data_IF_510105446393
#
_entry.id   IF_510105446393
#
_cell.length_a   1.000
_cell.length_b   1.000
_cell.length_c   1.000
_cell.angle_alpha   90.00
_cell.angle_beta   90.00
_cell.angle_gamma   90.00
#
_symmetry.space_group_name_H-M   'P 1'
#
loop_
_entity.id
_entity.type
_entity.pdbx_description
1 polymer ?
#
# COMPACT_ATOMS: atom_id res chain seq x y z
N UNK A 1 9.18 90.52 -13.18
CA UNK A 1 9.42 89.50 -13.89
C UNK A 1 9.14 87.98 -12.61
N UNK A 2 8.22 87.89 -12.50
CA UNK A 2 7.85 86.32 -11.30
C UNK A 2 7.49 85.44 -12.47
N UNK A 3 8.36 84.89 -12.88
CA UNK A 3 8.01 83.19 -13.66
C UNK A 3 7.10 82.67 -12.57
N UNK A 4 5.35 82.45 -12.67
CA UNK A 4 4.68 81.71 -12.61
C UNK A 4 5.74 80.50 -12.87
N UNK A 5 5.72 79.15 -12.00
CA UNK A 5 6.10 77.72 -12.25
C UNK A 5 5.17 77.12 -13.05
N UNK A 6 5.33 76.29 -13.95
CA UNK A 6 4.17 75.54 -14.73
C UNK A 6 3.80 74.21 -14.09
N UNK A 7 2.75 74.01 -14.59
CA UNK A 7 1.71 73.05 -13.59
C UNK A 7 2.15 71.99 -13.85
N UNK A 8 2.90 71.76 -14.45
CA UNK A 8 3.70 70.50 -15.20
C UNK A 8 4.57 69.62 -13.91
N UNK A 9 5.11 70.98 -13.23
CA UNK A 9 6.10 70.07 -12.29
C UNK A 9 5.60 69.82 -10.97
N UNK A 10 4.83 69.32 -11.26
CA UNK A 10 4.02 69.03 -9.72
C UNK A 10 3.23 67.67 -9.79
N UNK A 11 3.99 66.60 -11.04
CA UNK A 11 4.06 64.95 -10.64
C UNK A 11 4.29 64.20 -9.59
N UNK A 12 3.68 64.72 -8.60
CA UNK A 12 3.53 64.11 -6.96
C UNK A 12 4.59 63.09 -7.29
N UNK A 13 5.52 62.25 -7.09
CA UNK A 13 6.68 61.24 -7.26
C UNK A 13 5.02 60.37 -6.26
N UNK A 14 4.38 59.79 -6.51
CA UNK A 14 3.57 59.07 -5.09
C UNK A 14 4.56 58.03 -5.15
N UNK A 15 4.85 58.19 -3.66
CA UNK A 15 5.48 57.49 -3.02
C UNK A 15 5.21 56.49 -2.86
N UNK A 16 6.05 54.85 -3.59
CA UNK A 16 5.47 53.44 -3.75
C UNK A 16 5.31 52.65 -2.99
N UNK A 17 5.05 53.20 -1.40
CA UNK A 17 4.54 52.95 -0.50
C UNK A 17 3.16 53.27 0.02
N UNK A 18 2.77 54.74 -0.29
CA UNK A 18 1.22 54.95 -0.84
C UNK A 18 0.71 54.21 -1.83
N UNK A 19 1.41 54.08 -3.05
CA UNK A 19 0.87 53.40 -3.92
C UNK A 19 -0.01 51.48 -3.65
N UNK A 20 1.08 50.88 -2.55
CA UNK A 20 1.19 49.37 -2.02
C UNK A 20 -0.33 50.22 -1.10
N UNK A 21 -0.30 50.94 -0.75
CA UNK A 21 -1.11 50.95 0.37
C UNK A 21 -2.98 50.95 0.11
N UNK A 22 -2.68 52.36 -1.02
CA UNK A 22 -3.93 51.91 -2.07
C UNK A 22 -4.48 50.93 -2.65
N UNK A 23 -3.34 50.17 -3.17
CA UNK A 23 -3.33 48.40 -3.59
C UNK A 23 -4.32 47.62 -2.63
N UNK A 24 -4.01 47.35 -1.45
CA UNK A 24 -4.12 46.76 -0.41
C UNK A 24 -5.67 46.93 -0.09
N UNK A 25 -5.89 48.51 -0.02
CA UNK A 25 -6.89 49.09 0.48
C UNK A 25 -8.22 48.40 -0.41
N UNK A 26 -8.02 48.75 -1.65
CA UNK A 26 -9.06 48.71 -3.15
C UNK A 26 -8.92 47.33 -3.12
N UNK A 27 -8.05 46.27 -2.59
CA UNK A 27 -8.53 44.98 -2.86
C UNK A 27 -8.47 44.00 -1.66
N UNK A 28 -8.53 44.97 -0.43
CA UNK A 28 -9.21 44.28 0.93
C UNK A 28 -10.26 43.05 0.90
N UNK A 29 -11.08 43.61 0.07
CA UNK A 29 -11.63 42.21 0.47
C UNK A 29 -11.76 41.06 0.04
N UNK A 30 -10.66 41.29 -1.47
CA UNK A 30 -10.09 39.97 -2.01
C UNK A 30 -9.06 39.01 -1.51
N UNK A 31 -8.32 39.87 -0.44
CA UNK A 31 -7.32 39.98 0.31
C UNK A 31 -7.95 39.24 1.61
N UNK A 32 -9.19 39.73 2.63
CA UNK A 32 -9.96 38.43 3.54
C UNK A 32 -10.55 37.39 2.89
N UNK A 33 -11.02 37.51 1.74
CA UNK A 33 -11.22 36.42 1.20
C UNK A 33 -10.34 35.12 1.15
N UNK A 34 -9.39 35.39 0.36
CA UNK A 34 -8.21 35.03 0.13
C UNK A 34 -7.72 34.35 1.13
N UNK A 35 -7.21 35.58 2.59
CA UNK A 35 -6.48 34.56 3.94
C UNK A 35 -7.91 33.73 4.64
N UNK A 36 -8.97 33.93 4.14
CA UNK A 36 -10.18 33.14 4.93
C UNK A 36 -10.07 31.58 4.74
N UNK A 37 -10.07 31.60 3.32
CA UNK A 37 -9.93 30.45 2.43
C UNK A 37 -8.35 29.43 2.52
N UNK A 38 -7.12 30.24 2.82
CA UNK A 38 -6.30 29.71 3.53
C UNK A 38 -6.20 29.19 4.90
N UNK A 39 -7.14 30.24 5.87
CA UNK A 39 -7.04 29.49 7.14
C UNK A 39 -8.10 28.47 7.46
N UNK A 40 -9.38 28.32 6.07
CA UNK A 40 -10.15 27.67 6.39
C UNK A 40 -9.60 25.70 6.10
N UNK A 41 -8.71 26.21 5.04
CA UNK A 41 -7.85 24.94 4.33
C UNK A 41 -6.96 25.01 5.51
N UNK A 42 -6.04 25.46 6.08
CA UNK A 42 -5.24 24.95 7.04
C UNK A 42 -5.80 24.14 8.68
N UNK A 43 -7.31 24.95 8.88
CA UNK A 43 -8.31 24.58 9.60
C UNK A 43 -8.45 22.93 9.80
N UNK A 44 -9.17 22.66 8.03
CA UNK A 44 -9.49 21.98 7.84
C UNK A 44 -8.54 20.16 7.48
N UNK A 45 -6.77 20.87 7.04
CA UNK A 45 -6.05 19.45 7.25
C UNK A 45 -5.68 19.41 8.58
N UNK A 46 -5.82 20.85 9.65
CA UNK A 46 -5.47 20.07 10.93
C UNK A 46 -6.43 18.89 11.50
N UNK A 47 -7.66 19.68 11.26
CA UNK A 47 -8.59 18.45 11.90
C UNK A 47 -9.03 17.82 11.37
N UNK A 48 -8.38 17.49 9.94
CA UNK A 48 -8.36 15.87 9.12
C UNK A 48 -7.55 14.89 9.98
N UNK A 49 -6.21 15.63 10.01
CA UNK A 49 -5.22 14.67 10.35
C UNK A 49 -5.25 14.50 12.25
N UNK A 50 -6.20 15.20 12.73
CA UNK A 50 -6.07 14.97 14.35
C UNK A 50 -7.59 13.92 14.19
N UNK A 51 -8.28 13.90 13.38
CA UNK A 51 -9.21 12.60 13.07
C UNK A 51 -8.75 11.37 12.57
N UNK A 52 -7.86 11.19 11.70
CA UNK A 52 -7.46 10.66 10.84
C UNK A 52 -6.39 9.55 11.95
N UNK A 53 -5.60 10.24 12.96
CA UNK A 53 -4.78 10.49 13.83
C UNK A 53 -5.11 9.14 15.00
N UNK A 54 -6.50 9.99 15.58
CA UNK A 54 -7.00 9.11 16.42
C UNK A 54 -7.62 7.94 16.00
N UNK A 55 -8.75 8.15 14.69
CA UNK A 55 -8.94 6.65 14.31
C UNK A 55 -8.36 5.70 13.64
N UNK A 56 -6.79 6.17 13.31
CA UNK A 56 -5.54 4.98 13.23
C UNK A 56 -5.53 4.63 14.46
N UNK A 57 -5.18 4.89 16.07
CA UNK A 57 -4.79 4.69 17.19
C UNK A 57 -5.70 3.45 17.94
N UNK A 58 -7.24 3.77 17.32
CA UNK A 58 -8.36 2.98 17.85
C UNK A 58 -8.46 1.60 17.00
N UNK A 59 -8.12 2.27 15.77
CA UNK A 59 -8.00 0.86 15.18
C UNK A 59 -6.89 -0.40 15.14
N UNK A 60 -5.70 0.32 15.51
CA UNK A 60 -4.50 -0.55 15.97
C UNK A 60 -4.84 -1.47 17.18
N UNK A 61 -5.53 -0.38 18.52
CA UNK A 61 -6.23 -1.42 19.62
C UNK A 61 -6.68 -2.84 19.13
N UNK A 62 -7.88 -2.23 18.28
CA UNK A 62 -9.01 -3.58 17.52
C UNK A 62 -7.98 -4.42 17.26
N UNK A 63 -7.27 -3.69 16.39
CA UNK A 63 -6.53 -4.94 15.36
C UNK A 63 -5.32 -5.57 16.51
N UNK A 64 -4.88 -5.35 17.31
CA UNK A 64 -3.89 -5.99 18.06
C UNK A 64 -5.10 -6.79 18.43
N UNK A 65 -6.20 -6.91 19.44
CA UNK A 65 -7.17 -7.81 20.02
C UNK A 65 -7.71 -9.30 19.13
N UNK A 66 -8.07 -8.68 17.77
CA UNK A 66 -7.96 -9.96 16.64
C UNK A 66 -6.79 -10.64 15.61
N UNK A 67 -5.65 -9.83 16.17
CA UNK A 67 -4.26 -10.38 15.86
C UNK A 67 -4.57 -12.15 16.95
N UNK A 68 -4.62 -11.40 18.45
CA UNK A 68 -4.68 -12.18 19.21
C UNK A 68 -5.45 -13.56 19.12
N UNK A 69 -6.43 -13.63 18.90
CA UNK A 69 -7.52 -14.51 17.91
C UNK A 69 -6.72 -15.37 16.99
N UNK A 70 -6.25 -14.99 16.30
CA UNK A 70 -5.60 -15.37 15.16
C UNK A 70 -4.33 -16.07 15.04
N UNK A 71 -3.50 -15.37 15.94
CA UNK A 71 -2.45 -16.31 16.96
C UNK A 71 -2.52 -17.31 17.59
N UNK A 72 -3.96 -17.73 18.05
CA UNK A 72 -3.97 -18.48 18.81
C UNK A 72 -5.02 -19.66 18.15
N UNK A 73 -5.43 -19.36 16.74
CA UNK A 73 -6.01 -20.39 15.96
C UNK A 73 -7.42 -20.26 16.09
N UNK A 74 -7.88 -19.37 16.92
CA UNK A 74 -9.26 -18.67 16.72
C UNK A 74 -9.97 -18.28 15.59
N UNK A 75 -10.07 -18.21 14.27
CA UNK A 75 -10.06 -18.08 12.96
C UNK A 75 -11.47 -16.78 12.97
N UNK A 76 -12.42 -18.01 13.53
CA UNK A 76 -14.04 -17.03 13.61
C UNK A 76 -14.07 -16.11 14.32
N UNK A 77 -13.40 -15.91 15.45
CA UNK A 77 -12.88 -14.80 16.68
C UNK A 77 -12.53 -13.67 15.56
N UNK A 78 -11.23 -13.90 15.31
CA UNK A 78 -10.56 -12.99 14.84
C UNK A 78 -11.12 -12.37 13.57
N UNK A 79 -12.47 -12.99 12.60
CA UNK A 79 -12.83 -12.21 11.38
C UNK A 79 -13.70 -11.63 12.03
N UNK A 80 -14.91 -11.67 13.16
CA UNK A 80 -16.00 -11.47 13.53
C UNK A 80 -15.87 -10.71 15.01
N UNK A 81 -15.24 -11.05 15.87
CA UNK A 81 -14.92 -10.83 17.18
C UNK A 81 -15.88 -11.86 17.82
N UNK A 82 -15.61 -11.28 19.27
CA UNK A 82 -16.49 -12.45 20.08
C UNK A 82 -17.36 -11.23 21.16
N UNK A 83 -18.81 -11.26 20.13
CA UNK A 83 -19.86 -10.48 20.74
C UNK A 83 -20.27 -10.40 22.51
N UNK A 84 -20.02 -11.28 23.12
CA UNK A 84 -20.10 -11.37 24.51
C UNK A 84 -18.91 -10.76 25.11
N UNK A 85 -17.83 -10.75 24.50
CA UNK A 85 -16.46 -9.71 24.92
C UNK A 85 -16.37 -8.35 24.58
N UNK A 86 -17.43 -8.17 23.84
CA UNK A 86 -17.32 -6.34 22.86
C UNK A 86 -16.10 -6.52 22.11
N UNK A 87 -15.63 -7.75 21.23
CA UNK A 87 -14.47 -7.25 20.36
C UNK A 87 -14.90 -7.37 19.19
N UNK A 88 -13.87 -6.53 18.28
CA UNK A 88 -14.18 -6.35 16.88
C UNK A 88 -13.15 -7.87 16.14
N UNK A 89 -13.32 -8.06 15.14
CA UNK A 89 -12.93 -8.64 14.13
C UNK A 89 -12.45 -7.98 12.94
N UNK A 90 -11.31 -8.21 12.13
CA UNK A 90 -11.14 -8.16 10.98
C UNK A 90 -12.19 -7.31 10.38
N UNK A 91 -13.08 -7.88 10.07
CA UNK A 91 -14.18 -7.65 9.34
C UNK A 91 -14.80 -6.04 9.36
N UNK A 92 -15.35 -6.34 11.12
CA UNK A 92 -15.67 -4.78 11.54
C UNK A 92 -14.54 -3.77 11.22
N UNK A 93 -13.22 -4.02 11.37
CA UNK A 93 -12.02 -3.25 11.94
C UNK A 93 -11.68 -2.76 10.36
N UNK A 94 -11.94 -3.28 9.36
CA UNK A 94 -12.10 -2.81 7.83
C UNK A 94 -13.05 -2.06 6.90
N UNK A 95 -14.36 -2.09 7.58
CA UNK A 95 -15.45 -1.08 7.02
C UNK A 95 -15.07 -0.29 8.21
N UNK A 96 -14.81 -0.22 9.16
CA UNK A 96 -15.07 0.60 10.21
C UNK A 96 -13.92 1.89 10.30
N UNK A 97 -12.60 1.11 9.60
CA UNK A 97 -11.85 2.02 10.17
C UNK A 97 -10.82 2.10 8.72
N UNK A 98 -12.07 2.18 7.76
CA UNK A 98 -11.16 2.19 6.11
C UNK A 98 -10.23 3.11 6.11
N UNK A 99 -9.22 3.34 5.55
CA UNK A 99 -8.32 4.40 5.19
C UNK A 99 -6.96 4.19 6.27
N UNK A 100 -7.52 3.48 7.79
CA UNK A 100 -6.38 3.57 8.05
C UNK A 100 -5.51 2.23 7.64
N UNK A 101 -3.71 2.70 8.19
CA UNK A 101 -3.44 1.60 8.13
C UNK A 101 -3.84 0.15 8.41
N UNK A 102 -4.17 0.38 10.07
CA UNK A 102 -4.29 -0.67 10.60
C UNK A 102 -6.02 -1.57 9.87
N UNK A 103 -6.79 -1.00 9.24
CA UNK A 103 -7.80 -1.75 8.38
C UNK A 103 -7.16 -2.49 7.21
N UNK A 104 -6.27 -1.69 6.59
CA UNK A 104 -5.09 -2.07 5.51
C UNK A 104 -4.88 -3.56 5.92
N UNK A 105 -4.41 -3.55 6.86
CA UNK A 105 -3.63 -4.77 7.44
C UNK A 105 -4.76 -5.62 8.20
N UNK A 106 -5.83 -5.14 8.93
CA UNK A 106 -6.98 -6.27 8.84
C UNK A 106 -7.48 -6.90 7.55
N UNK A 107 -7.14 -6.36 6.20
CA UNK A 107 -7.73 -6.92 4.97
C UNK A 107 -6.79 -8.32 5.19
N UNK A 108 -5.49 -7.78 5.26
CA UNK A 108 -4.25 -9.42 4.79
C UNK A 108 -4.76 -10.36 5.94
N UNK A 109 -4.58 -9.68 7.19
CA UNK A 109 -5.09 -11.10 8.70
C UNK A 109 -6.85 -12.01 8.27
N UNK A 110 -7.42 -10.62 7.69
CA UNK A 110 -8.93 -11.56 7.42
C UNK A 110 -8.54 -12.75 5.89
N UNK A 111 -7.75 -12.00 5.28
CA UNK A 111 -7.72 -13.31 4.14
C UNK A 111 -6.78 -14.53 4.57
N UNK A 112 -5.68 -14.61 5.94
CA UNK A 112 -5.33 -15.46 6.16
C UNK A 112 -6.26 -16.23 7.49
N UNK A 113 -6.95 -15.73 7.70
CA UNK A 113 -7.92 -16.14 8.66
C UNK A 113 -9.39 -16.97 7.80
N UNK A 114 -9.76 -16.45 6.73
CA UNK A 114 -10.31 -16.95 5.72
C UNK A 114 -10.00 -18.16 5.59
N UNK A 115 -8.81 -18.19 4.84
CA UNK A 115 -7.65 -19.50 4.03
C UNK A 115 -7.94 -20.56 5.44
N UNK A 116 -7.41 -20.16 6.28
CA UNK A 116 -7.65 -21.30 7.78
C UNK A 116 -8.75 -21.80 7.63
N UNK A 117 -9.93 -20.98 7.62
CA UNK A 117 -11.01 -21.72 7.56
C UNK A 117 -11.42 -22.52 6.15
N UNK A 118 -10.62 -22.81 5.27
CA UNK A 118 -11.00 -23.29 4.01
C UNK A 118 -11.44 -22.64 3.02
N UNK A 119 -11.53 -21.38 3.02
CA UNK A 119 -12.66 -20.51 2.51
C UNK A 119 -11.37 -19.34 1.39
N UNK A 120 -11.13 -20.17 0.84
CA UNK A 120 -10.15 -19.63 -0.48
C UNK A 120 -10.89 -18.51 -0.91
N UNK A 121 -12.27 -18.51 -1.22
CA UNK A 121 -12.75 -17.58 -2.39
C UNK A 121 -12.92 -15.86 -1.40
N UNK A 122 -13.20 -16.31 0.27
CA UNK A 122 -13.16 -15.41 0.64
C UNK A 122 -11.50 -14.60 0.92
N UNK A 123 -10.61 -15.50 1.49
CA UNK A 123 -9.49 -15.01 1.61
C UNK A 123 -8.99 -14.23 -0.03
N UNK A 124 -9.06 -14.91 -1.28
CA UNK A 124 -8.94 -14.17 -2.23
C UNK A 124 -9.69 -12.53 -2.34
N UNK A 125 -10.79 -12.27 -2.24
CA UNK A 125 -11.23 -11.09 -2.12
C UNK A 125 -10.59 -10.87 -0.99
N UNK A 126 -10.62 -10.59 0.41
CA UNK A 126 -9.86 -10.01 1.16
C UNK A 126 -8.20 -9.57 0.75
N UNK A 127 -7.86 -10.18 0.41
CA UNK A 127 -6.07 -9.98 0.25
C UNK A 127 -6.05 -9.09 -1.15
N UNK A 128 -6.93 -8.95 -1.97
CA UNK A 128 -7.59 -8.22 -3.18
C UNK A 128 -7.75 -7.09 -2.70
N UNK A 129 -8.31 -6.67 -1.21
CA UNK A 129 -8.17 -5.40 -0.57
C UNK A 129 -7.09 -4.32 -0.19
N UNK A 130 -6.18 -5.55 0.27
CA UNK A 130 -5.15 -5.16 1.08
C UNK A 130 -3.83 -4.41 -0.34
N UNK A 131 -3.56 -3.13 0.29
CA UNK A 131 -2.21 -2.39 -0.44
C UNK A 131 -1.16 -2.61 0.26
N UNK A 132 -0.48 -3.15 -0.52
CA UNK A 132 1.58 -3.65 -0.08
C UNK A 132 1.87 -2.26 0.62
N UNK A 133 2.50 -2.51 1.83
CA UNK A 133 3.25 -1.57 2.07
C UNK A 133 4.93 -1.75 1.39
N UNK A 134 5.62 -0.66 1.72
CA UNK A 134 6.48 -0.48 0.44
C UNK A 134 7.79 -0.66 1.59
N UNK A 135 8.38 -1.83 1.20
CA UNK A 135 9.87 -2.41 1.89
C UNK A 135 9.33 -4.22 2.16
N UNK A 136 10.16 -4.45 3.35
CA UNK A 136 10.02 -6.35 3.86
C UNK A 136 8.77 -6.36 3.90
N UNK A 137 8.34 -5.70 4.66
CA UNK A 137 6.72 -5.69 5.78
C UNK A 137 6.01 -5.96 4.12
N UNK A 138 5.62 -6.02 2.63
CA UNK A 138 4.69 -6.20 1.90
C UNK A 138 5.10 -7.17 1.14
N UNK A 139 6.15 -8.22 1.32
CA UNK A 139 6.80 -8.81 0.61
C UNK A 139 5.96 -10.65 1.17
N UNK A 140 5.89 -10.41 2.54
CA UNK A 140 4.78 -11.76 3.07
C UNK A 140 3.48 -11.67 2.58
N UNK A 141 2.83 -10.85 2.44
CA UNK A 141 1.98 -10.37 1.73
C UNK A 141 1.44 -10.54 0.35
N UNK A 142 2.38 -10.31 -0.69
CA UNK A 142 2.09 -10.43 -2.06
C UNK A 142 2.40 -11.82 -2.17
N UNK A 143 2.92 -11.95 -1.33
CA UNK A 143 3.71 -14.07 -1.52
C UNK A 143 2.31 -14.65 -0.77
N UNK A 144 1.60 -14.08 -0.28
CA UNK A 144 0.53 -15.07 0.39
C UNK A 144 -0.71 -14.76 -0.31
N UNK A 145 -1.07 -13.72 -1.64
CA UNK A 145 -1.71 -13.31 -2.48
C UNK A 145 -1.44 -14.21 -3.72
N UNK A 146 -0.35 -14.54 -3.66
CA UNK A 146 0.74 -15.39 -4.67
C UNK A 146 -0.15 -16.82 -4.52
N UNK A 147 0.51 -17.67 -3.16
CA UNK A 147 -0.39 -18.88 -2.69
C UNK A 147 -2.05 -19.07 -2.95
N UNK A 148 -2.05 -17.63 -2.32
CA UNK A 148 -4.03 -17.86 -2.75
C UNK A 148 -4.55 -18.32 -4.25
N UNK A 149 -4.04 -17.70 -5.16
CA UNK A 149 -4.48 -17.68 -6.30
C UNK A 149 -3.96 -19.61 -7.03
N UNK A 150 -2.88 -19.91 -6.43
CA UNK A 150 -2.11 -21.06 -7.32
C UNK A 150 -3.25 -21.94 -6.47
N UNK A 151 -3.95 -21.95 -5.17
CA UNK A 151 -4.58 -22.63 -4.68
C UNK A 151 -6.30 -22.32 -5.32
N UNK A 152 -6.42 -21.41 -5.70
CA UNK A 152 -7.40 -20.96 -6.59
C UNK A 152 -7.56 -21.76 -8.48
N UNK A 153 -6.43 -22.12 -8.44
CA UNK A 153 -5.46 -22.73 -9.41
C UNK A 153 -5.69 -21.97 -11.00
N UNK A 154 -5.37 -20.50 -10.65
CA UNK A 154 -4.66 -19.25 -11.26
C UNK A 154 -2.91 -19.04 -11.80
N UNK A 155 -2.30 -20.43 -11.94
CA UNK A 155 -0.95 -20.54 -11.74
C UNK A 155 -0.32 -19.45 -12.66
N UNK A 156 -1.18 -18.80 -13.78
CA UNK A 156 -0.20 -17.58 -14.12
C UNK A 156 0.09 -16.58 -13.64
N UNK A 157 -1.01 -16.02 -13.30
CA UNK A 157 -1.20 -15.02 -11.90
C UNK A 157 -0.57 -15.29 -10.87
N UNK A 158 -0.28 -16.59 -10.38
CA UNK A 158 0.72 -16.64 -8.84
C UNK A 158 1.65 -16.28 -9.54
N UNK A 159 2.52 -16.80 -10.69
CA UNK A 159 3.47 -16.92 -10.93
C UNK A 159 4.15 -15.22 -10.97
N UNK A 160 3.22 -13.90 -11.33
CA UNK A 160 3.50 -13.06 -11.87
C UNK A 160 3.56 -12.44 -10.44
N UNK A 161 2.14 -12.98 -9.52
CA UNK A 161 2.37 -12.29 -8.31
C UNK A 161 3.91 -12.78 -6.97
N UNK A 162 4.37 -13.89 -7.08
CA UNK A 162 5.46 -14.33 -6.75
C UNK A 162 6.27 -13.26 -7.27
N UNK A 163 6.19 -12.96 -8.37
CA UNK A 163 7.98 -12.12 -9.06
C UNK A 163 7.77 -11.15 -8.74
N UNK A 164 6.59 -10.17 -8.05
CA UNK A 164 5.85 -9.26 -7.53
C UNK A 164 6.75 -9.03 -6.16
N UNK A 165 6.64 -10.23 -5.75
CA UNK A 165 7.08 -10.60 -4.07
C UNK A 165 8.62 -10.51 -3.74
N UNK A 166 8.95 -11.43 -5.02
CA UNK A 166 10.39 -11.37 -5.33
C UNK A 166 11.48 -9.92 -5.28
N UNK A 167 10.55 -9.27 -6.21
CA UNK A 167 11.23 -7.94 -6.45
C UNK A 167 10.39 -6.76 -5.47
N UNK A 168 9.93 -6.97 -4.72
CA UNK A 168 9.19 -5.90 -4.19
C UNK A 168 10.15 -4.92 -2.94
N UNK A 169 11.57 -6.10 -2.13
CA UNK A 169 12.41 -5.91 -1.62
C UNK A 169 13.32 -6.96 -1.42
N UNK A 170 14.55 -6.38 -2.61
CA UNK A 170 15.78 -7.22 -2.81
C UNK A 170 15.99 -7.58 -1.17
N UNK A 171 16.15 -9.31 -1.60
CA UNK A 171 16.75 -10.15 -0.27
C UNK A 171 17.06 -11.59 -0.43
N UNK A 172 18.36 -11.54 0.06
CA UNK A 172 19.13 -12.92 -0.55
C UNK A 172 18.35 -14.23 0.21
N UNK A 173 17.54 -14.19 0.92
CA UNK A 173 16.58 -15.29 1.66
C UNK A 173 15.52 -15.17 1.07
N UNK A 174 14.84 -13.96 0.78
CA UNK A 174 13.77 -14.64 0.25
C UNK A 174 12.89 -13.98 -1.34
N UNK A 175 14.32 -13.37 -2.00
CA UNK A 175 14.32 -13.40 -3.49
C UNK A 175 13.98 -14.50 -4.30
N UNK A 176 15.23 -15.38 -3.79
CA UNK A 176 15.31 -16.69 -5.00
C UNK A 176 14.41 -18.04 -4.13
N UNK A 177 13.83 -17.65 -3.02
CA UNK A 177 12.41 -18.27 -2.90
C UNK A 177 11.58 -18.08 -3.51
N UNK A 178 10.84 -16.73 -4.24
CA UNK A 178 10.05 -16.35 -4.22
C UNK A 178 9.89 -16.56 -5.68
N UNK A 179 11.54 -16.63 -6.44
CA UNK A 179 11.58 -16.73 -8.16
C UNK A 179 11.22 -18.00 -8.01
N UNK A 180 11.60 -18.87 -7.08
CA UNK A 180 11.40 -20.50 -7.29
C UNK A 180 10.37 -21.25 -7.15
N UNK A 181 8.86 -20.07 -6.68
CA UNK A 181 7.47 -20.65 -6.41
C UNK A 181 7.42 -20.00 -7.54
N UNK A 182 7.66 -18.76 -8.17
CA UNK A 182 7.42 -18.27 -9.27
C UNK A 182 7.19 -19.27 -10.75
N UNK A 183 8.79 -19.70 -10.78
CA UNK A 183 9.00 -20.95 -11.42
C UNK A 183 7.97 -22.06 -11.60
N UNK A 184 7.62 -22.45 -10.42
CA UNK A 184 6.82 -23.13 -9.97
C UNK A 184 5.48 -23.34 -10.44
N UNK A 185 4.88 -22.11 -10.18
CA UNK A 185 3.72 -21.64 -10.68
C UNK A 185 3.98 -21.23 -11.94
N UNK A 186 4.51 -20.73 -13.14
CA UNK A 186 4.60 -20.88 -14.85
C UNK A 186 4.80 -22.49 -15.10
N UNK A 187 5.47 -22.72 -14.66
CA UNK A 187 5.37 -24.23 -14.73
C UNK A 187 3.69 -25.33 -14.66
N UNK A 188 3.39 -24.95 -13.82
CA UNK A 188 2.10 -25.11 -13.83
C UNK A 188 0.72 -24.64 -14.50
N UNK A 189 1.03 -23.43 -14.86
CA UNK A 189 0.05 -23.07 -16.44
C UNK A 189 0.55 -23.12 -17.33
N UNK A 190 1.61 -23.93 -17.44
CA UNK A 190 2.19 -24.41 -18.70
C UNK A 190 2.99 -22.98 -19.80
N UNK A 191 3.69 -22.47 -19.06
CA UNK A 191 4.43 -21.32 -19.41
C UNK A 191 5.92 -21.24 -19.18
N UNK A 192 6.20 -23.11 -19.44
CA UNK A 192 7.93 -23.15 -19.85
C UNK A 192 8.68 -22.25 -19.75
N UNK A 193 8.78 -21.45 -20.87
CA UNK A 193 9.61 -20.48 -21.35
C UNK A 193 10.31 -19.66 -20.35
N UNK A 194 8.94 -18.94 -19.61
CA UNK A 194 8.87 -17.83 -18.55
C UNK A 194 9.62 -18.64 -17.29
N UNK A 195 9.06 -19.76 -17.26
CA UNK A 195 9.95 -20.63 -16.15
C UNK A 195 11.20 -20.59 -16.13
N UNK A 196 11.59 -21.66 -17.56
CA UNK A 196 13.31 -21.92 -17.90
C UNK A 196 13.99 -20.44 -17.21
N UNK A 197 13.11 -18.97 -17.84
CA UNK A 197 14.07 -17.88 -17.99
C UNK A 197 14.39 -16.99 -16.22
N UNK A 198 12.96 -17.65 -15.17
CA UNK A 198 13.05 -17.35 -14.32
C UNK A 198 14.13 -18.01 -12.98
N UNK A 199 13.95 -19.27 -13.74
CA UNK A 199 15.23 -20.60 -12.99
C UNK A 199 16.63 -20.10 -13.68
N UNK A 200 16.67 -19.92 -14.21
CA UNK A 200 18.17 -19.01 -15.17
C UNK A 200 18.49 -17.76 -14.15
N UNK A 201 17.59 -17.17 -14.31
CA UNK A 201 18.03 -15.68 -13.47
C UNK A 201 17.91 -15.97 -11.98
N UNK A 202 17.55 -17.07 -11.36
CA UNK A 202 18.00 -17.28 -9.74
C UNK A 202 19.09 -17.85 -9.66
N UNK A 203 19.64 -18.63 -10.52
CA UNK A 203 20.66 -19.71 -10.42
C UNK A 203 22.07 -18.73 -10.74
N UNK A 204 21.99 -17.90 -11.80
CA UNK A 204 22.96 -16.92 -11.77
C UNK A 204 22.88 -15.78 -11.02
N UNK A 205 22.13 -15.34 -10.49
CA UNK A 205 21.95 -13.73 -9.52
C UNK A 205 22.45 -14.23 -8.20
N UNK A 206 21.18 -15.45 -7.92
CA UNK A 206 21.88 -16.08 -6.64
C UNK A 206 22.40 -17.40 -6.12
N UNK A 207 23.69 -17.52 -6.58
CA UNK A 207 24.76 -18.90 -7.18
C UNK A 207 24.75 -19.19 -5.16
N UNK A 208 24.46 -18.70 -4.20
CA UNK A 208 25.02 -19.29 -3.10
C UNK A 208 23.81 -19.42 -2.21
N UNK A 209 22.44 -19.25 -2.77
CA UNK A 209 21.25 -19.60 -2.12
C UNK A 209 20.48 -20.70 -2.26
N UNK A 210 20.48 -21.16 -0.81
CA UNK A 210 19.46 -22.48 -0.75
C UNK A 210 18.87 -23.56 -1.79
N UNK A 211 18.12 -22.33 -2.77
CA UNK A 211 17.22 -22.94 -3.12
C UNK A 211 17.93 -23.07 -5.20
N UNK A 212 18.70 -22.70 -5.48
CA UNK A 212 19.93 -23.08 -6.42
C UNK A 212 19.61 -24.77 -6.89
N UNK A 213 19.69 -25.35 -5.70
CA UNK A 213 19.89 -27.04 -6.06
C UNK A 213 18.65 -27.49 -6.75
N UNK A 214 17.31 -27.10 -6.26
CA UNK A 214 15.73 -26.91 -6.76
C UNK A 214 15.62 -26.63 -8.22
N UNK A 215 16.20 -25.10 -8.26
CA UNK A 215 15.88 -24.21 -9.35
C UNK A 215 16.95 -25.06 -10.56
N UNK A 216 17.97 -25.37 -10.55
CA UNK A 216 18.39 -26.65 -11.16
C UNK A 216 17.67 -28.29 -11.98
N UNK A 217 17.38 -28.42 -10.88
CA UNK A 217 16.29 -29.37 -10.84
C UNK A 217 15.45 -28.97 -11.76
N UNK A 218 14.32 -27.84 -11.17
CA UNK A 218 13.12 -27.47 -12.33
C UNK A 218 13.66 -27.34 -13.62
N UNK A 219 14.51 -26.43 -14.14
CA UNK A 219 15.30 -26.19 -15.24
C UNK A 219 15.83 -27.47 -16.21
N UNK A 220 15.86 -28.82 -15.50
CA UNK A 220 15.91 -29.93 -16.01
C UNK A 220 14.95 -30.59 -16.52
N UNK A 221 13.86 -30.36 -15.89
CA UNK A 221 12.64 -31.00 -16.54
C UNK A 221 12.32 -30.09 -17.52
N UNK A 222 12.04 -28.71 -17.11
CA UNK A 222 11.60 -28.06 -17.98
C UNK A 222 12.10 -28.43 -19.56
N UNK A 223 13.59 -28.11 -19.23
CA UNK A 223 13.71 -28.08 -21.04
C UNK A 223 13.27 -29.84 -21.07
N UNK A 224 12.42 -30.34 -20.98
CA UNK A 224 12.56 -32.04 -21.86
C UNK A 224 10.92 -31.64 -21.92
N UNK A 225 10.33 -30.66 -20.88
CA UNK A 225 8.94 -30.64 -21.38
C UNK A 225 8.51 -29.45 -22.52
N UNK A 226 10.24 -28.56 -23.07
CA UNK A 226 10.21 -27.97 -23.61
C UNK A 226 10.24 -28.29 -25.27
N UNK A 227 10.84 -29.62 -24.93
CA UNK A 227 11.48 -30.04 -26.22
C UNK A 227 10.31 -31.19 -26.88
#
# INVERSE_FOLDING_TARGET
MSTFPNPAEQEEQVDPSVRVLQWLTDNSKVLIISAAIVITGIAGLVGWNLYSENREQEAQILLATAEGYLSVGLYDAALNGVESDFTLGFVQIQSGYSGTKAANLASYYASIAYYELGQTDLALQSIQSYKPVKGILGVGPIAFHAKLLEENGSFLAAGDRYMDAATWSDNEGTTPDFMLQAAYSYQQAGDYDTALEVVGQLIDDYPQSLYVSQAKSLQGKLLVLNS
#
